data_IF_122072412185
#
_entry.id   IF_122072412185
#
_cell.length_a   1.000
_cell.length_b   1.000
_cell.length_c   1.000
_cell.angle_alpha   90.00
_cell.angle_beta   90.00
_cell.angle_gamma   90.00
#
_symmetry.space_group_name_H-M   'P 1'
#
loop_
_entity.id
_entity.type
_entity.pdbx_description
1 polymer ?
#
# COMPACT_ATOMS: atom_id res chain seq x y z
N UNK A 1 31.48 -29.46 43.98
CA UNK A 1 32.33 -28.76 43.23
C UNK A 1 31.15 -28.28 42.05
N UNK A 2 30.72 -26.98 42.04
CA UNK A 2 29.75 -26.57 40.82
C UNK A 2 29.03 -27.28 40.17
N UNK A 3 27.78 -27.79 40.34
CA UNK A 3 26.25 -28.14 39.92
C UNK A 3 25.62 -26.94 39.66
N UNK A 4 25.61 -26.01 40.16
CA UNK A 4 24.96 -24.40 40.23
C UNK A 4 25.82 -23.75 38.78
N UNK A 5 26.85 -23.87 38.98
CA UNK A 5 27.78 -22.76 37.62
C UNK A 5 27.12 -23.05 36.18
N UNK A 6 27.12 -24.98 36.00
CA UNK A 6 26.30 -25.62 34.90
C UNK A 6 25.18 -25.00 34.41
N UNK A 7 24.05 -24.97 35.87
CA UNK A 7 22.56 -24.65 35.38
C UNK A 7 22.41 -23.28 35.21
N UNK A 8 23.12 -22.42 35.88
CA UNK A 8 23.18 -20.93 35.68
C UNK A 8 23.43 -20.57 34.41
N UNK A 9 25.04 -21.24 33.93
CA UNK A 9 25.34 -21.15 32.53
C UNK A 9 24.11 -21.10 31.25
N UNK A 10 23.93 -22.49 31.50
CA UNK A 10 22.62 -23.02 30.95
C UNK A 10 21.49 -22.06 30.62
N UNK A 11 21.00 -21.34 32.07
CA UNK A 11 20.19 -20.52 31.46
C UNK A 11 19.92 -19.41 31.18
N UNK A 12 21.22 -18.50 31.48
CA UNK A 12 21.85 -17.71 30.63
C UNK A 12 21.73 -17.81 29.18
N UNK A 13 22.36 -18.37 28.62
CA UNK A 13 22.74 -18.91 27.55
C UNK A 13 21.03 -19.24 26.94
N UNK A 14 20.40 -19.92 27.26
CA UNK A 14 18.80 -19.81 26.64
C UNK A 14 18.73 -18.73 26.46
N UNK A 15 18.32 -17.56 27.76
CA UNK A 15 17.74 -16.35 27.63
C UNK A 15 18.35 -14.90 27.06
N UNK A 16 19.07 -15.21 26.58
CA UNK A 16 20.45 -14.86 25.14
C UNK A 16 19.95 -15.28 24.31
N UNK A 17 19.74 -16.33 24.11
CA UNK A 17 19.35 -17.36 22.92
C UNK A 17 17.83 -16.87 22.60
N UNK A 18 16.91 -16.75 23.33
CA UNK A 18 15.69 -16.46 23.30
C UNK A 18 15.14 -14.83 22.53
N UNK A 19 16.43 -13.91 23.80
CA UNK A 19 16.37 -12.77 23.35
C UNK A 19 16.96 -12.21 21.83
N UNK A 20 18.04 -12.67 21.32
CA UNK A 20 17.92 -12.70 19.81
C UNK A 20 17.18 -13.41 19.31
N UNK A 21 16.32 -14.47 19.53
CA UNK A 21 15.54 -14.82 18.34
C UNK A 21 14.22 -14.01 18.56
N UNK A 22 13.73 -13.44 19.31
CA UNK A 22 12.32 -12.56 19.24
C UNK A 22 12.90 -10.90 18.30
N UNK A 23 14.18 -10.88 19.25
CA UNK A 23 14.77 -9.30 18.24
C UNK A 23 14.71 -9.86 16.44
N UNK A 24 15.02 -11.21 16.24
CA UNK A 24 15.28 -11.18 15.09
C UNK A 24 13.91 -10.98 14.39
N UNK A 25 12.54 -11.47 14.74
CA UNK A 25 11.70 -11.72 14.81
C UNK A 25 11.08 -10.56 14.56
N UNK A 26 11.14 -9.75 15.33
CA UNK A 26 10.63 -8.42 15.26
C UNK A 26 11.19 -7.58 14.11
N UNK A 27 12.64 -7.58 13.88
CA UNK A 27 13.54 -6.77 13.07
C UNK A 27 12.64 -6.95 11.53
N UNK A 28 12.66 -8.26 11.60
CA UNK A 28 12.70 -8.93 10.25
C UNK A 28 10.65 -8.74 10.07
N UNK A 29 9.84 -8.54 10.86
CA UNK A 29 8.76 -8.09 11.08
C UNK A 29 8.51 -6.79 10.72
N UNK A 30 8.75 -6.07 11.62
CA UNK A 30 8.99 -3.98 11.41
C UNK A 30 9.03 -4.12 9.69
N UNK A 31 10.38 -4.93 9.42
CA UNK A 31 11.16 -4.31 8.16
C UNK A 31 9.99 -5.15 7.02
N UNK A 32 9.82 -5.88 7.12
CA UNK A 32 8.25 -6.30 5.89
C UNK A 32 6.95 -5.67 6.30
N UNK A 33 6.23 -4.63 7.30
CA UNK A 33 5.87 -3.80 7.47
C UNK A 33 5.92 -2.17 7.20
N UNK A 34 7.25 -1.96 7.31
CA UNK A 34 7.83 -0.80 6.71
C UNK A 34 8.46 -0.82 5.16
N UNK A 35 8.38 -2.24 4.73
CA UNK A 35 8.29 -2.01 3.10
C UNK A 35 7.12 -1.95 2.54
N UNK A 36 6.39 -2.55 3.13
CA UNK A 36 4.51 -2.65 2.31
C UNK A 36 4.33 -0.86 2.72
N UNK A 37 4.55 -0.47 3.78
CA UNK A 37 4.59 1.07 4.29
C UNK A 37 4.73 2.05 3.17
N UNK A 38 6.51 1.87 2.64
CA UNK A 38 6.91 2.43 1.61
C UNK A 38 6.45 1.92 0.63
N UNK A 39 6.06 0.61 0.20
CA UNK A 39 5.79 0.89 -1.01
C UNK A 39 3.91 1.30 -1.89
N UNK A 40 3.73 1.43 -0.55
CA UNK A 40 2.10 1.87 -0.40
C UNK A 40 2.19 3.41 -0.62
N UNK A 41 2.42 4.33 -0.91
CA UNK A 41 1.97 5.67 -1.40
C UNK A 41 1.60 6.64 -0.31
N UNK A 42 1.95 7.27 0.73
CA UNK A 42 1.94 7.77 1.71
C UNK A 42 0.32 8.27 2.18
N UNK A 43 -0.48 7.56 2.17
CA UNK A 43 -1.70 7.40 2.76
C UNK A 43 -1.58 7.08 4.49
N UNK A 44 -1.41 8.65 5.16
CA UNK A 44 -1.02 7.71 6.69
C UNK A 44 -2.52 7.98 7.15
N UNK A 45 -2.76 6.43 7.43
CA UNK A 45 -4.08 5.82 8.22
C UNK A 45 -3.63 5.61 9.38
N UNK A 46 -4.36 6.55 10.59
CA UNK A 46 -4.10 5.90 11.78
C UNK A 46 -3.96 4.86 12.55
N UNK A 47 -4.79 3.59 11.46
CA UNK A 47 -5.01 2.36 11.53
C UNK A 47 -3.24 1.89 11.64
N UNK A 48 -2.74 2.16 10.48
CA UNK A 48 -1.14 1.79 10.54
C UNK A 48 -0.65 2.00 11.53
N UNK A 49 -0.62 3.49 12.26
CA UNK A 49 0.55 3.58 13.54
C UNK A 49 -0.11 3.43 14.70
N UNK A 50 -1.71 2.77 14.80
CA UNK A 50 -1.99 2.09 15.40
C UNK A 50 -1.53 0.37 15.69
N UNK A 51 -1.29 -0.53 14.41
CA UNK A 51 -0.90 -1.56 14.18
C UNK A 51 0.96 -1.38 14.96
N UNK A 52 1.40 0.05 14.47
CA UNK A 52 2.87 -0.22 14.97
C UNK A 52 3.00 0.23 16.11
N UNK A 53 2.45 0.62 16.95
CA UNK A 53 1.86 1.32 18.28
C UNK A 53 1.94 0.22 19.24
N UNK A 54 0.61 -1.24 18.55
CA UNK A 54 0.33 -2.49 19.26
C UNK A 54 1.77 -3.31 19.33
N UNK A 55 2.31 -3.25 18.14
CA UNK A 55 3.81 -3.82 17.99
C UNK A 55 4.73 -3.53 19.11
N UNK A 56 5.26 -2.01 19.41
CA UNK A 56 5.82 -1.66 20.09
C UNK A 56 5.81 -1.96 21.67
N UNK A 57 4.32 -1.70 21.81
CA UNK A 57 3.79 -2.20 23.33
C UNK A 57 3.84 -3.54 23.53
N UNK A 58 3.30 -4.22 22.50
CA UNK A 58 3.45 -5.51 22.75
C UNK A 58 4.78 -6.72 23.30
N UNK A 59 5.76 -5.77 22.82
CA UNK A 59 7.32 -6.40 23.25
C UNK A 59 7.12 -6.46 24.62
N UNK A 60 7.39 -5.46 25.18
CA UNK A 60 7.62 -5.20 26.83
C UNK A 60 6.69 -6.70 27.72
N UNK A 61 5.43 -6.46 27.14
CA UNK A 61 4.05 -7.24 27.93
C UNK A 61 4.59 -8.73 27.45
N UNK A 62 4.97 -9.05 26.10
CA UNK A 62 5.14 -10.69 26.55
C UNK A 62 6.70 -11.40 26.87
N UNK A 63 7.81 -10.29 27.00
CA UNK A 63 8.63 -10.69 28.08
C UNK A 63 8.45 -10.52 29.56
N UNK A 64 7.59 -10.12 29.87
CA UNK A 64 6.92 -9.80 31.48
C UNK A 64 6.37 -11.37 31.81
N UNK A 65 5.08 -11.95 30.80
CA UNK A 65 4.22 -13.11 31.16
C UNK A 65 4.90 -14.09 30.92
N UNK A 66 5.19 -14.38 29.83
CA UNK A 66 5.93 -16.40 29.39
C UNK A 66 7.63 -15.94 29.51
N UNK A 67 8.30 -16.53 30.04
CA UNK A 67 9.49 -17.27 29.76
C UNK A 67 9.08 -18.42 29.36
N UNK A 68 8.81 -18.31 27.66
CA UNK A 68 9.04 -19.94 27.22
C UNK A 68 9.06 -19.66 25.83
N UNK A 69 9.62 -21.05 24.86
CA UNK A 69 8.83 -20.75 23.41
C UNK A 69 7.60 -20.78 22.89
N UNK A 70 6.89 -20.87 23.81
CA UNK A 70 4.90 -20.46 23.71
C UNK A 70 4.52 -18.90 23.13
N UNK A 71 5.26 -18.37 24.14
CA UNK A 71 5.29 -16.47 23.72
C UNK A 71 6.04 -16.37 22.11
N UNK A 72 6.94 -17.16 21.57
CA UNK A 72 7.38 -17.08 20.58
C UNK A 72 6.33 -16.83 19.54
N UNK A 73 5.43 -18.40 19.56
CA UNK A 73 4.79 -18.53 19.09
C UNK A 73 3.27 -17.83 18.83
N UNK A 74 2.71 -17.66 20.22
CA UNK A 74 2.13 -16.50 20.27
C UNK A 74 2.15 -15.11 19.82
N UNK A 75 3.33 -14.08 19.80
CA UNK A 75 3.74 -13.30 18.94
C UNK A 75 3.96 -13.56 17.56
N UNK A 76 4.61 -14.68 17.10
CA UNK A 76 4.56 -14.65 15.47
C UNK A 76 3.15 -14.70 15.15
N UNK A 77 1.87 -15.68 15.87
CA UNK A 77 0.48 -16.06 15.23
C UNK A 77 0.07 -14.40 15.42
N UNK A 78 0.49 -13.89 16.71
CA UNK A 78 -0.15 -12.12 16.38
C UNK A 78 0.33 -10.91 15.17
N UNK A 79 1.48 -11.06 14.96
CA UNK A 79 1.91 -11.10 13.86
C UNK A 79 1.50 -11.23 12.77
N UNK A 80 1.09 -12.84 12.36
CA UNK A 80 1.07 -13.00 11.48
C UNK A 80 -0.86 -12.67 10.92
N UNK A 81 -1.55 -12.66 12.13
CA UNK A 81 -2.77 -11.77 12.31
C UNK A 81 -3.19 -10.84 11.70
N UNK A 82 -2.02 -10.05 12.16
CA UNK A 82 -2.01 -8.39 12.34
C UNK A 82 -1.22 -8.15 10.79
N UNK A 83 -0.84 -9.19 9.99
CA UNK A 83 -0.37 -8.76 9.12
C UNK A 83 -1.52 -9.06 7.72
N UNK A 84 -2.19 -10.06 8.08
CA UNK A 84 -3.34 -10.52 7.47
C UNK A 84 -4.66 -9.51 7.54
N UNK A 85 -4.83 -9.05 8.42
CA UNK A 85 -5.85 -7.91 8.97
C UNK A 85 -5.38 -6.84 8.60
N UNK A 86 -3.89 -6.65 8.50
CA UNK A 86 -3.22 -5.16 7.58
C UNK A 86 -4.06 -5.09 6.07
N UNK A 87 -4.98 -4.18 5.45
CA UNK A 87 -5.59 -3.99 4.04
C UNK A 87 -3.91 -4.20 3.51
N UNK A 88 -3.97 -5.51 2.96
CA UNK A 88 -2.90 -5.37 1.61
C UNK A 88 -3.63 -4.77 0.59
N UNK A 89 -3.83 -3.28 0.85
CA UNK A 89 -4.39 -2.82 -0.21
C UNK A 89 -3.74 -3.20 -1.71
N UNK A 90 -3.62 -4.33 -2.14
CA UNK A 90 -4.52 -4.19 -3.38
C UNK A 90 -5.60 -3.33 -2.94
N UNK A 91 -5.39 -2.06 -2.91
CA UNK A 91 -6.45 -1.24 -4.14
C UNK A 91 -7.50 -1.33 -4.82
N UNK A 92 -8.61 -2.03 -4.07
CA UNK A 92 -9.79 -2.50 -4.93
C UNK A 92 -9.69 -1.80 -6.65
N UNK A 93 -8.88 -1.60 -6.99
CA UNK A 93 -8.38 -1.03 -8.52
C UNK A 93 -9.85 -0.99 -8.95
N UNK A 94 -10.97 -1.98 -8.87
CA UNK A 94 -11.73 -2.42 -9.61
C UNK A 94 -12.73 -1.15 -9.44
N UNK A 95 -13.03 -0.31 -8.47
CA UNK A 95 -14.18 1.20 -8.44
C UNK A 95 -13.83 2.04 -8.19
N UNK A 96 -12.12 2.21 -8.34
CA UNK A 96 -12.02 3.72 -8.15
C UNK A 96 -11.55 4.70 -9.38
N UNK A 97 -12.06 5.19 -9.97
CA UNK A 97 -12.00 6.06 -10.91
C UNK A 97 -10.99 7.45 -10.98
N UNK A 98 -10.25 7.62 -11.75
CA UNK A 98 -9.36 8.61 -11.95
C UNK A 98 -9.34 10.10 -13.17
N UNK A 99 -9.86 10.95 -13.33
CA UNK A 99 -9.79 12.23 -14.65
C UNK A 99 -9.11 12.50 -14.11
N UNK A 100 -7.68 12.49 -15.51
CA UNK A 100 -6.59 12.96 -15.90
C UNK A 100 -6.67 14.39 -16.57
N UNK A 101 -6.32 15.60 -16.09
CA UNK A 101 -6.20 16.37 -17.75
C UNK A 101 -5.11 16.91 -17.89
N UNK A 102 -5.16 17.58 -19.18
CA UNK A 102 -3.83 17.32 -19.76
C UNK A 102 -2.66 16.45 -20.27
N UNK A 103 -3.39 15.05 -21.17
CA UNK A 103 -2.45 13.86 -20.91
C UNK A 103 -1.48 14.00 -22.62
N UNK A 104 -1.44 15.27 -23.38
CA UNK A 104 -1.12 15.14 -24.46
C UNK A 104 0.10 15.05 -24.21
N UNK A 105 0.79 15.58 -23.16
CA UNK A 105 2.62 15.15 -23.26
C UNK A 105 2.81 15.17 -22.06
N UNK A 106 4.23 14.61 -21.68
CA UNK A 106 4.95 15.15 -20.37
C UNK A 106 4.34 14.36 -19.08
N UNK A 107 3.62 15.25 -17.89
CA UNK A 107 3.20 13.94 -16.36
C UNK A 107 2.24 13.48 -16.76
N UNK A 108 1.08 13.84 -17.39
CA UNK A 108 0.12 13.46 -17.56
C UNK A 108 -0.39 12.39 -18.39
N UNK A 109 0.84 12.02 -19.41
CA UNK A 109 1.06 11.59 -20.07
C UNK A 109 1.40 10.00 -19.55
N UNK A 110 2.83 10.23 -18.57
CA UNK A 110 3.47 9.32 -17.54
C UNK A 110 2.21 8.96 -16.61
N UNK A 111 1.70 9.54 -16.13
CA UNK A 111 1.18 9.07 -14.92
C UNK A 111 -0.60 8.48 -15.31
N UNK A 112 -0.82 8.48 -16.71
CA UNK A 112 -2.01 7.73 -17.22
C UNK A 112 -1.04 6.55 -17.58
N UNK A 113 -0.35 6.30 -17.59
CA UNK A 113 0.32 4.98 -17.77
C UNK A 113 1.08 4.14 -16.91
N UNK A 114 1.11 5.56 -15.63
CA UNK A 114 1.34 4.45 -14.30
C UNK A 114 0.15 3.88 -13.53
N UNK A 115 -0.79 4.77 -13.95
CA UNK A 115 -2.42 4.68 -13.33
C UNK A 115 -2.70 3.26 -14.14
N UNK A 116 -2.88 3.29 -15.43
CA UNK A 116 -3.18 1.93 -15.83
C UNK A 116 -1.73 0.84 -16.10
N UNK A 117 -0.42 0.39 -15.14
CA UNK A 117 0.11 -0.37 -14.51
C UNK A 117 -0.24 -0.92 -13.49
N UNK A 118 -0.98 0.10 -12.54
CA UNK A 118 -1.80 -0.47 -11.15
C UNK A 118 -2.92 -0.53 -11.62
N UNK A 119 -3.51 -0.72 -12.55
CA UNK A 119 -5.23 -1.55 -13.16
C UNK A 119 -5.93 -0.33 -12.90
N UNK A 120 -5.45 0.85 -12.27
CA UNK A 120 -6.66 1.73 -11.89
C UNK A 120 -7.58 2.37 -13.94
N UNK A 121 -8.67 2.15 -13.31
CA UNK A 121 -9.63 2.88 -14.81
C UNK A 121 -9.13 4.29 -14.77
N UNK A 122 -8.98 5.31 -16.32
CA UNK A 122 -8.45 6.21 -15.91
C UNK A 122 -9.37 6.68 -17.02
N UNK A 123 -10.00 8.01 -16.98
CA UNK A 123 -9.99 9.03 -18.15
C UNK A 123 -9.28 10.24 -17.79
N UNK A 124 -8.58 9.66 -19.66
CA UNK A 124 -7.55 10.62 -19.73
C UNK A 124 -8.03 11.49 -20.74
N UNK A 125 -7.72 12.50 -20.52
CA UNK A 125 -8.09 14.07 -21.31
C UNK A 125 -6.95 14.93 -22.12
N UNK A 126 -7.29 15.30 -23.46
CA UNK A 126 -6.20 15.62 -24.04
C UNK A 126 -7.35 16.44 -25.33
N UNK A 127 -6.78 17.63 -25.45
CA UNK A 127 -7.25 18.94 -26.52
C UNK A 127 -7.20 17.89 -27.35
N UNK A 128 -6.41 17.39 -28.11
CA UNK A 128 -6.87 16.13 -29.22
C UNK A 128 -6.60 14.90 -29.36
N UNK A 129 -7.33 14.33 -30.07
CA UNK A 129 -7.34 12.85 -29.83
C UNK A 129 -6.22 11.93 -30.87
N UNK A 130 -5.88 12.66 -31.77
CA UNK A 130 -4.66 12.75 -32.89
C UNK A 130 -3.92 13.32 -32.25
N UNK A 131 -3.04 13.97 -31.29
CA UNK A 131 -1.82 14.35 -30.77
C UNK A 131 -0.95 12.86 -30.61
N UNK A 132 0.28 13.35 -30.62
CA UNK A 132 0.89 12.13 -30.54
C UNK A 132 1.32 11.61 -29.00
N UNK A 133 0.93 12.34 -27.90
CA UNK A 133 1.08 12.01 -26.73
C UNK A 133 -0.55 11.17 -26.80
N UNK A 134 -1.59 11.39 -27.44
CA UNK A 134 -2.93 10.52 -26.94
C UNK A 134 -2.44 9.47 -27.61
N UNK A 135 -2.09 9.35 -28.83
CA UNK A 135 -1.87 8.15 -29.62
C UNK A 135 -0.75 7.28 -29.27
N UNK A 136 0.11 7.81 -28.64
CA UNK A 136 1.02 7.29 -27.76
C UNK A 136 0.53 6.59 -26.82
N UNK A 137 -0.31 7.06 -25.62
CA UNK A 137 -1.48 6.36 -24.65
C UNK A 137 -2.85 5.17 -25.56
N UNK A 138 -3.42 5.36 -26.14
CA UNK A 138 -4.15 4.37 -27.12
C UNK A 138 -3.34 3.11 -27.45
N UNK A 139 -1.62 3.08 -27.90
CA UNK A 139 -1.09 1.96 -28.09
C UNK A 139 -0.38 1.24 -26.80
N UNK A 140 -0.40 1.96 -25.93
CA UNK A 140 0.44 1.22 -24.38
C UNK A 140 -0.72 0.95 -23.76
N UNK A 141 -1.58 1.61 -23.30
CA UNK A 141 -2.29 1.33 -22.60
C UNK A 141 -3.46 0.16 -22.65
N UNK A 142 -4.15 -0.46 -21.73
CA UNK A 142 -5.39 -1.21 -21.50
C UNK A 142 -6.83 -0.61 -21.82
N UNK A 143 -7.81 -1.48 -22.11
CA UNK A 143 -9.32 -0.80 -22.29
C UNK A 143 -9.29 -0.50 -21.40
N UNK A 144 -8.96 -0.04 -20.27
CA UNK A 144 -9.24 0.45 -18.69
C UNK A 144 -8.93 2.04 -18.89
N UNK A 145 -8.13 2.41 -19.72
CA UNK A 145 -7.87 3.80 -20.17
C UNK A 145 -9.25 4.38 -21.53
N UNK A 146 -9.47 4.90 -20.89
CA UNK A 146 -10.75 5.86 -21.90
C UNK A 146 -10.18 7.22 -21.97
N UNK A 147 -9.82 7.70 -23.59
CA UNK A 147 -9.47 8.44 -23.96
C UNK A 147 -10.37 9.93 -24.67
N UNK A 148 -10.74 10.85 -23.95
CA UNK A 148 -11.65 11.66 -23.99
C UNK A 148 -10.95 13.27 -24.48
N UNK A 149 -11.84 13.52 -25.98
CA UNK A 149 -10.79 15.34 -26.32
C UNK A 149 -12.07 16.19 -24.70
N UNK A 150 -11.19 16.74 -24.71
CA UNK A 150 -11.44 17.74 -23.59
C UNK A 150 -10.71 19.09 -24.00
N UNK A 151 -11.16 19.89 -24.52
CA UNK A 151 -11.17 21.57 -24.70
C UNK A 151 -11.27 22.48 -23.26
N UNK A 152 -10.38 22.61 -22.17
CA UNK A 152 -10.95 22.81 -21.27
C UNK A 152 -11.79 24.49 -21.14
N UNK A 153 -11.21 25.07 -22.07
CA UNK A 153 -11.77 26.67 -22.56
C UNK A 153 -13.48 26.34 -23.37
N UNK A 154 -13.85 25.17 -23.39
CA UNK A 154 -15.04 25.10 -24.03
C UNK A 154 -15.76 24.13 -22.65
N UNK A 155 -16.91 25.51 -22.36
CA UNK A 155 -18.14 24.76 -21.80
C UNK A 155 -18.76 23.62 -21.52
N UNK A 156 -19.33 23.80 -23.12
CA UNK A 156 -19.83 22.43 -23.72
C UNK A 156 -19.11 21.17 -23.56
N UNK A 157 -17.66 21.32 -23.72
CA UNK A 157 -17.16 19.77 -24.50
C UNK A 157 -16.34 19.33 -21.99
N UNK A 158 -16.48 20.25 -21.32
CA UNK A 158 -16.42 20.49 -19.93
C UNK A 158 -17.63 19.68 -19.76
N UNK A 159 -18.61 20.04 -19.82
CA UNK A 159 -19.91 19.43 -19.34
C UNK A 159 -20.25 17.58 -20.29
N UNK A 160 -19.72 17.63 -21.17
CA UNK A 160 -19.60 16.57 -22.02
C UNK A 160 -19.20 15.25 -21.46
N UNK A 161 -17.81 16.04 -20.90
CA UNK A 161 -16.33 15.06 -20.51
C UNK A 161 -17.37 14.41 -18.71
N UNK A 162 -17.65 15.75 -18.22
CA UNK A 162 -18.00 15.40 -16.95
C UNK A 162 -19.23 13.98 -16.47
N UNK A 163 -20.20 14.48 -17.89
CA UNK A 163 -21.53 13.90 -17.85
C UNK A 163 -20.60 11.77 -18.35
N UNK A 164 -20.07 12.56 -19.01
CA UNK A 164 -19.05 11.12 -19.68
C UNK A 164 -18.80 10.06 -18.31
N UNK A 165 -17.92 11.02 -17.47
CA UNK A 165 -17.29 10.13 -16.47
C UNK A 165 -18.21 10.00 -15.56
N UNK A 166 -19.19 10.56 -15.27
CA UNK A 166 -20.14 10.44 -14.01
C UNK A 166 -21.42 9.11 -14.37
N UNK A 167 -21.43 8.76 -15.99
CA UNK A 167 -22.21 7.65 -16.05
C UNK A 167 -21.09 6.61 -15.86
N UNK A 168 -19.81 6.72 -16.24
CA UNK A 168 -18.94 5.38 -16.12
C UNK A 168 -18.14 5.32 -14.55
N UNK A 169 -18.64 6.14 -13.65
CA UNK A 169 -18.24 5.89 -12.22
C UNK A 169 -19.30 6.22 -10.96
N UNK A 170 -20.72 6.31 -11.66
CA UNK A 170 -21.82 6.47 -10.55
C UNK A 170 -21.50 7.25 -9.55
N UNK A 171 -20.86 8.52 -9.84
CA UNK A 171 -20.55 9.31 -9.02
C UNK A 171 -19.54 9.57 -7.93
N UNK A 172 -18.26 8.81 -8.01
CA UNK A 172 -17.81 8.49 -6.97
C UNK A 172 -16.03 8.55 -7.95
N UNK A 173 -15.59 9.37 -8.17
CA UNK A 173 -14.35 9.86 -8.77
C UNK A 173 -13.41 10.61 -8.54
N UNK A 174 -12.02 10.81 -8.49
CA UNK A 174 -11.05 11.47 -7.96
C UNK A 174 -11.16 12.57 -9.23
N UNK A 175 -10.28 13.48 -9.46
CA UNK A 175 -10.17 14.39 -10.48
C UNK A 175 -8.70 15.18 -10.22
N UNK A 176 -7.43 14.60 -10.76
CA UNK A 176 -6.44 14.75 -10.65
C UNK A 176 -5.57 15.85 -11.21
#
# INVERSE_FOLDING_TARGET
MNTNIDYDEYLDDDIIFYSILYSSVTVLFAMAVLSKFLTNEFRFGFRSVLSLAVLFLGEPLCQFFIKGPSGVFAFAMCCLVIYSILPASHLPVGNKAVLVTGCDSGFGNSLVKKLDSIGMRVFATCLSLNSPGAVSLQLACSGRVHLLQLDVTSQKDIETTVEYVKQHTGGEGIIL
#
